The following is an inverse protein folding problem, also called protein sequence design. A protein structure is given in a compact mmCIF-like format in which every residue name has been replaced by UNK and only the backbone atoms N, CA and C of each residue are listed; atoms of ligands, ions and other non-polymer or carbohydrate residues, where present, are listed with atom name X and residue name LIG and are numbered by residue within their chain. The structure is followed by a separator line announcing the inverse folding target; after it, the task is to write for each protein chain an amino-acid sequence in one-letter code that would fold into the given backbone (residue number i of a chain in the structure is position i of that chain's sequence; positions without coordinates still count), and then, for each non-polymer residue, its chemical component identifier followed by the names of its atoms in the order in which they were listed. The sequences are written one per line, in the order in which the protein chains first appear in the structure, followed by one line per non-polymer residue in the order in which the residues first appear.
data_IF_353154815260
#
_entry.id   IF_353154815260
#
_cell.length_a   1.000
_cell.length_b   1.000
_cell.length_c   1.000
_cell.angle_alpha   90.00
_cell.angle_beta   90.00
_cell.angle_gamma   90.00
#
_symmetry.space_group_name_H-M   'P 1'
#
loop_
_entity.id
_entity.type
_entity.pdbx_description
1 polymer ?
#
# COMPACT_ATOMS: atom_id res chain seq x y z
N UNK A 1 3.57 0.08 -3.97
CA UNK A 1 3.58 0.42 -5.15
C UNK A 1 2.55 0.73 -6.48
N UNK A 2 2.99 1.68 -6.92
CA UNK A 2 2.74 2.29 -7.81
C UNK A 2 3.65 2.19 -9.24
N UNK A 3 2.99 2.55 -10.63
CA UNK A 3 3.95 3.03 -11.99
C UNK A 3 4.34 4.60 -11.58
N UNK A 4 5.45 4.65 -12.34
CA UNK A 4 6.23 5.84 -12.53
C UNK A 4 5.28 7.12 -12.92
N UNK A 5 4.27 6.89 -12.85
CA UNK A 5 3.32 8.38 -13.03
C UNK A 5 3.11 9.07 -12.12
N UNK A 6 3.86 10.42 -12.23
CA UNK A 6 3.93 11.45 -11.25
C UNK A 6 2.75 11.53 -10.62
N UNK A 7 1.48 11.31 -10.89
CA UNK A 7 0.18 11.84 -10.15
C UNK A 7 -0.45 10.90 -8.98
N UNK A 8 0.26 9.40 -9.52
CA UNK A 8 0.19 8.24 -8.64
C UNK A 8 0.96 8.37 -7.11
N UNK A 9 2.05 8.90 -7.98
CA UNK A 9 3.47 8.88 -6.90
C UNK A 9 3.02 10.41 -6.04
N UNK A 10 2.55 11.38 -6.36
CA UNK A 10 2.20 12.33 -5.33
C UNK A 10 0.78 12.05 -4.53
N UNK A 11 -0.03 11.25 -4.81
CA UNK A 11 -1.01 10.54 -4.50
C UNK A 11 -0.65 9.96 -2.91
N UNK A 12 0.96 8.97 -3.24
CA UNK A 12 1.35 7.98 -2.73
C UNK A 12 2.34 8.41 -1.45
N UNK A 13 2.82 9.48 -1.87
CA UNK A 13 3.63 10.30 -1.07
C UNK A 13 2.87 10.40 -0.01
N UNK A 14 1.95 11.15 0.62
CA UNK A 14 1.08 11.69 1.73
C UNK A 14 1.09 10.20 2.53
N UNK A 15 0.26 9.62 1.94
CA UNK A 15 0.05 8.01 2.40
C UNK A 15 1.16 7.29 3.19
N UNK A 16 2.63 7.68 2.49
CA UNK A 16 3.69 6.99 2.81
C UNK A 16 4.79 8.00 4.15
N UNK A 17 3.97 9.10 4.33
CA UNK A 17 4.53 9.95 5.01
C UNK A 17 4.07 10.29 6.20
N UNK A 18 2.36 9.72 6.36
CA UNK A 18 1.45 9.53 7.16
C UNK A 18 1.83 8.39 8.36
N UNK A 19 2.35 7.13 7.38
CA UNK A 19 2.58 6.09 8.03
C UNK A 19 4.11 6.03 8.72
N UNK A 20 4.78 6.24 7.79
CA UNK A 20 6.05 7.01 8.84
C UNK A 20 6.15 7.99 9.65
N UNK A 21 5.38 8.68 9.91
CA UNK A 21 5.16 9.45 10.95
C UNK A 21 4.61 8.70 12.04
N UNK A 22 3.49 7.94 11.68
CA UNK A 22 3.16 6.99 13.18
C UNK A 22 4.21 5.88 13.13
N UNK A 23 5.51 5.73 12.80
CA UNK A 23 6.69 4.44 13.28
C UNK A 23 6.27 3.44 11.86
N UNK A 24 5.20 3.75 11.35
CA UNK A 24 5.28 2.44 10.32
C UNK A 24 6.47 2.25 9.64
N UNK A 25 6.77 1.12 9.30
CA UNK A 25 8.06 0.45 8.23
C UNK A 25 7.33 0.15 7.39
N UNK A 26 7.60 1.43 6.09
CA UNK A 26 7.21 1.49 5.06
C UNK A 26 8.07 1.29 4.13
N UNK A 27 8.39 0.93 2.65
CA UNK A 27 8.99 0.83 1.89
C UNK A 27 8.41 1.27 0.61
N UNK A 28 7.82 1.89 -0.40
CA UNK A 28 7.53 2.41 -1.51
C UNK A 28 8.24 2.49 -2.90
N UNK A 29 8.04 1.38 -3.70
CA UNK A 29 8.32 1.47 -4.79
C UNK A 29 8.36 2.03 -6.04
N UNK A 30 8.22 2.69 -6.59
CA UNK A 30 7.96 4.16 -7.51
C UNK A 30 8.66 3.95 -8.80
N UNK A 31 9.02 2.61 -8.97
CA UNK A 31 9.92 2.69 -10.39
C UNK A 31 8.89 1.73 -11.75
N UNK A 32 9.21 1.80 -12.63
CA UNK A 32 8.20 1.62 -13.94
C UNK A 32 8.05 -0.22 -14.26
N UNK A 33 8.65 -0.67 -13.08
CA UNK A 33 8.22 -2.10 -13.02
C UNK A 33 6.68 -3.05 -12.85
N UNK A 34 6.87 -4.01 -13.37
CA UNK A 34 4.96 -4.44 -13.88
C UNK A 34 4.60 -4.52 -12.03
N UNK A 35 3.58 -4.20 -11.99
CA UNK A 35 2.76 -4.65 -10.91
C UNK A 35 2.72 -6.03 -10.81
N UNK A 36 3.09 -6.93 -11.21
CA UNK A 36 3.38 -8.77 -11.10
C UNK A 36 3.99 -8.49 -10.34
N UNK A 37 5.68 -8.23 -10.77
CA UNK A 37 6.74 -8.84 -10.69
C UNK A 37 7.30 -8.22 -9.38
N UNK A 38 6.24 -7.02 -8.87
CA UNK A 38 6.65 -5.83 -7.78
C UNK A 38 5.67 -6.60 -6.79
N UNK A 39 4.58 -7.35 -6.59
CA UNK A 39 3.82 -8.09 -6.11
C UNK A 39 4.59 -9.31 -5.46
N UNK A 40 4.79 -9.96 -6.57
CA UNK A 40 5.87 -11.62 -6.35
C UNK A 40 7.11 -10.78 -5.77
N UNK A 41 7.55 -10.38 -5.85
CA UNK A 41 8.82 -9.50 -5.09
C UNK A 41 8.39 -9.56 -3.55
N UNK A 42 7.46 -8.92 -3.20
CA UNK A 42 7.14 -8.52 -1.58
C UNK A 42 6.34 -9.35 -1.02
N UNK A 43 5.96 -10.17 -1.61
CA UNK A 43 5.07 -11.90 -1.11
C UNK A 43 6.57 -13.14 -1.06
N UNK A 44 7.51 -12.64 -1.60
CA UNK A 44 9.04 -13.29 -1.61
C UNK A 44 9.52 -12.85 -0.14
N UNK A 45 9.56 -11.42 0.01
CA UNK A 45 9.70 -10.95 1.09
C UNK A 45 9.26 -10.83 2.28
N UNK A 46 8.05 -11.85 2.14
CA UNK A 46 6.81 -11.56 3.04
C UNK A 46 6.72 -10.43 3.72
N UNK A 47 6.08 -9.74 2.90
CA UNK A 47 5.81 -7.94 3.09
C UNK A 47 3.99 -8.34 4.04
N UNK A 48 4.01 -8.16 4.83
CA UNK A 48 2.98 -8.33 5.90
C UNK A 48 1.30 -7.82 5.12
N UNK A 49 1.52 -6.42 4.86
CA UNK A 49 0.62 -5.43 3.75
C UNK A 49 1.24 -4.87 2.50
N UNK A 50 0.79 -4.78 1.54
CA UNK A 50 0.90 -4.41 0.46
C UNK A 50 -0.46 -3.52 -0.24
N UNK A 51 0.20 -2.41 -0.32
CA UNK A 51 -0.85 -0.76 -1.19
C UNK A 51 -0.16 -1.28 -2.18
N UNK A 52 -1.40 -1.74 -3.21
CA UNK A 52 -1.51 -0.97 -4.59
C UNK A 52 -2.26 0.35 -4.84
N UNK A 53 -1.71 1.07 -5.77
CA UNK A 53 -2.23 2.03 -6.47
C UNK A 53 -1.99 2.52 -7.68
N UNK A 54 -3.35 1.58 -8.67
CA UNK A 54 -3.56 2.38 -9.73
C UNK A 54 -4.48 3.38 -9.60
N UNK A 55 -4.41 4.21 -11.01
CA UNK A 55 -5.10 4.98 -11.83
C UNK A 55 -6.34 5.45 -11.37
N UNK A 56 -7.29 4.33 -11.18
CA UNK A 56 -8.57 4.25 -11.03
C UNK A 56 -8.89 3.88 -9.47
N UNK A 57 -8.07 4.08 -8.54
CA UNK A 57 -8.07 3.98 -7.13
C UNK A 57 -7.61 4.99 -6.77
N UNK A 58 -6.69 6.08 -7.43
CA UNK A 58 -6.30 7.79 -7.19
C UNK A 58 -7.82 8.09 -7.88
N UNK A 59 -8.34 8.05 -8.59
CA UNK A 59 -9.90 8.35 -9.19
C UNK A 59 -10.53 8.75 -7.69
N UNK A 60 -10.78 6.96 -7.33
CA UNK A 60 -11.65 7.02 -6.09
C UNK A 60 -11.57 7.11 -4.99
N UNK A 61 -10.64 7.96 -4.68
CA UNK A 61 -9.41 8.08 -3.18
C UNK A 61 -9.41 7.05 -2.16
N UNK A 62 -9.25 6.04 -3.24
CA UNK A 62 -8.98 4.52 -2.48
C UNK A 62 -7.55 4.24 -2.94
N UNK A 63 -7.44 2.71 -2.20
CA UNK A 63 -5.94 1.89 -1.92
C UNK A 63 -6.15 0.83 -2.54
N UNK A 64 -5.76 -0.24 -3.44
CA UNK A 64 -6.11 -1.79 -3.61
C UNK A 64 -5.52 -2.76 -2.26
N UNK A 65 -5.92 -3.03 -1.25
CA UNK A 65 -4.95 -3.80 -0.42
C UNK A 65 -4.89 -4.94 -0.59
N UNK A 66 -3.85 -5.98 -0.29
CA UNK A 66 -3.45 -7.16 -0.60
C UNK A 66 -2.34 -7.56 1.09
N UNK A 67 -3.28 -8.65 1.37
CA UNK A 67 -2.61 -9.71 2.63
C UNK A 67 -1.86 -10.34 1.89
N UNK A 68 -0.33 -11.01 2.93
CA UNK A 68 0.32 -12.20 2.58
C UNK A 68 -0.33 -13.22 2.59
N UNK A 69 -0.99 -13.13 4.29
CA UNK A 69 -2.15 -14.45 4.41
C UNK A 69 -3.49 -14.21 4.05
N UNK A 70 -4.05 -13.16 3.66
CA UNK A 70 -5.35 -12.98 3.53
C UNK A 70 -5.86 -12.81 1.86
N UNK A 71 -4.55 -12.77 0.92
CA UNK A 71 -5.19 -12.02 -0.12
C UNK A 71 -5.31 -11.23 -0.48
N UNK A 72 -5.91 -10.70 -1.76
CA UNK A 72 -6.49 -9.56 -2.42
C UNK A 72 -7.55 -9.44 -1.28
N UNK A 73 -7.54 -7.76 -0.89
CA UNK A 73 -8.70 -7.67 -0.46
C UNK A 73 -9.57 -6.34 -0.94
N UNK A 74 -9.29 -6.05 -2.12
CA UNK A 74 -10.01 -5.21 -3.06
C UNK A 74 -9.14 -3.54 -2.57
N UNK A 75 -9.91 -2.64 -3.20
CA UNK A 75 -9.84 -1.07 -3.05
C UNK A 75 -10.55 -0.74 -1.79
N UNK A 76 -10.03 -0.15 -0.97
CA UNK A 76 -10.69 0.59 0.15
C UNK A 76 -10.14 2.04 0.49
N UNK A 77 -10.96 3.53 0.38
CA UNK A 77 -10.48 4.33 1.04
C UNK A 77 -9.15 4.44 1.96
N UNK A 78 -8.37 5.51 1.21
CA UNK A 78 -6.99 5.24 1.52
C UNK A 78 -6.84 5.89 3.58
N UNK A 79 -8.22 6.66 3.70
CA UNK A 79 -8.02 6.81 5.23
C UNK A 79 -8.54 5.49 6.36
N UNK A 80 -9.51 4.56 5.51
CA UNK A 80 -10.06 3.59 6.33
C UNK A 80 -8.61 2.58 6.32
N UNK A 81 -8.02 2.58 5.13
CA UNK A 81 -6.27 1.49 5.33
C UNK A 81 -5.43 1.74 6.14
N UNK A 82 -5.49 3.10 6.20
CA UNK A 82 -4.39 4.00 7.10
C UNK A 82 -4.32 3.76 8.70
N UNK A 83 -5.45 3.99 9.06
CA UNK A 83 -6.15 3.91 10.27
C UNK A 83 -6.47 2.27 10.65
N UNK A 84 -6.56 0.99 9.62
CA UNK A 84 -6.84 -0.46 9.78
C UNK A 84 -4.95 -0.69 10.24
N UNK A 85 -4.34 -0.27 9.14
CA UNK A 85 -2.89 -0.61 9.41
C UNK A 85 -2.69 -0.29 10.88
N UNK A 86 -2.66 0.97 11.17
CA UNK A 86 -1.86 1.57 12.69
C UNK A 86 -3.09 0.64 13.81
N UNK A 87 -4.24 0.41 13.46
CA UNK A 87 -4.95 0.18 14.71
C UNK A 87 -4.58 -2.27 14.60
N UNK A 88 -3.99 -2.08 13.51
CA UNK A 88 -3.69 -3.62 13.66
C UNK A 88 -2.16 -3.88 14.50
N UNK A 89 -1.59 -2.66 14.12
CA UNK A 89 0.05 -2.59 14.38
C UNK A 89 0.30 -2.62 16.24
N UNK A 90 -0.92 -1.12 16.40
CA UNK A 90 -0.84 -1.31 17.77
C UNK A 90 -1.88 -2.99 18.28
N UNK A 91 -2.56 -3.08 18.38
CA UNK A 91 -2.98 -4.63 18.78
C UNK A 91 -2.61 -5.72 18.33
N UNK A 92 -1.30 -5.79 17.62
CA UNK A 92 -0.23 -6.62 17.45
C UNK A 92 -1.49 -8.07 16.69
N UNK A 93 -2.22 -7.67 15.91
CA UNK A 93 -3.49 -8.42 15.03
C UNK A 93 -2.04 -9.05 13.73
N UNK A 94 -2.38 -10.20 13.86
CA UNK A 94 -1.58 -10.76 12.88
C UNK A 94 -2.08 -11.48 11.76
#
# INVERSE_FOLDING_TARGET
MLNDDEALINYAKPIVAELRANMVRVDADYSATPFKAKISNAEQLRVHTMLVIGGRDMEAGAVSVRLHHGGPQGAKPKAEVVADILASIKERRA
#
